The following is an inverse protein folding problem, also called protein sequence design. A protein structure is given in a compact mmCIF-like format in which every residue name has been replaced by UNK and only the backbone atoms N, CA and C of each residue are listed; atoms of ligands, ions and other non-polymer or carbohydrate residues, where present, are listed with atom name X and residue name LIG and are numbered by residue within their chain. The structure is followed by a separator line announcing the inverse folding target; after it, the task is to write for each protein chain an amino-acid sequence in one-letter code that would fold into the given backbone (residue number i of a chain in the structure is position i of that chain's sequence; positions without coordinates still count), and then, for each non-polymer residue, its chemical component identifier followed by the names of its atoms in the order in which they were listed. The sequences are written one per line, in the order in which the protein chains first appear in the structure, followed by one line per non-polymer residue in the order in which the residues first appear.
data_IF_227780846022
#
_entry.id   IF_227780846022
#
_cell.length_a   1.000
_cell.length_b   1.000
_cell.length_c   1.000
_cell.angle_alpha   90.00
_cell.angle_beta   90.00
_cell.angle_gamma   90.00
#
_symmetry.space_group_name_H-M   'P 1'
#
loop_
_entity.id
_entity.type
_entity.pdbx_description
1 polymer ?
#
# COMPACT_ATOMS: atom_id res chain seq x y z
N UNK A 1 -20.50 -9.37 36.99
CA UNK A 1 -20.42 -9.84 35.52
C UNK A 1 -18.85 -8.83 35.09
N UNK A 2 -18.08 -8.08 35.78
CA UNK A 2 -17.18 -6.91 35.38
C UNK A 2 -15.83 -6.97 35.61
N UNK A 3 -15.03 -8.40 35.56
CA UNK A 3 -13.34 -8.46 35.32
C UNK A 3 -13.21 -9.00 33.43
N UNK A 4 -14.08 -9.30 33.23
CA UNK A 4 -13.88 -9.59 31.83
C UNK A 4 -13.50 -8.92 31.16
N UNK A 5 -13.86 -7.53 31.23
CA UNK A 5 -14.14 -6.26 29.91
C UNK A 5 -12.27 -5.74 30.17
N UNK A 6 -12.07 -5.57 31.63
CA UNK A 6 -10.34 -5.05 31.80
C UNK A 6 -9.74 -6.42 31.73
N UNK A 7 -9.66 -7.41 31.37
CA UNK A 7 -8.96 -8.63 31.66
C UNK A 7 -8.92 -8.68 29.83
N UNK A 8 -9.80 -8.37 28.87
CA UNK A 8 -10.35 -8.38 27.41
C UNK A 8 -9.21 -7.45 27.22
N UNK A 9 -9.57 -6.03 27.64
CA UNK A 9 -8.61 -4.94 27.44
C UNK A 9 -7.07 -5.44 27.36
N UNK A 10 -6.66 -5.79 28.34
CA UNK A 10 -5.29 -6.40 28.80
C UNK A 10 -4.75 -7.66 27.60
N UNK A 11 -5.81 -8.14 27.43
CA UNK A 11 -5.58 -9.46 26.99
C UNK A 11 -5.00 -8.80 24.99
N UNK A 12 -6.29 -7.87 24.48
CA UNK A 12 -6.46 -7.47 22.99
C UNK A 12 -4.59 -6.77 22.89
N UNK A 13 -4.88 -6.06 24.05
CA UNK A 13 -3.37 -4.88 24.01
C UNK A 13 -2.23 -5.74 24.03
N UNK A 14 -2.15 -6.90 24.69
CA UNK A 14 -1.15 -7.88 24.82
C UNK A 14 -0.99 -8.27 23.48
N UNK A 15 -2.01 -8.65 22.66
CA UNK A 15 -1.62 -9.61 21.21
C UNK A 15 -1.07 -8.02 20.79
N UNK A 16 -1.63 -7.52 20.74
CA UNK A 16 -1.23 -6.16 19.89
C UNK A 16 0.56 -5.72 19.78
N UNK A 17 0.81 -5.55 20.58
CA UNK A 17 2.31 -5.91 21.48
C UNK A 17 3.18 -6.45 21.00
N UNK A 18 2.38 -7.95 21.44
CA UNK A 18 3.75 -9.28 20.94
C UNK A 18 3.92 -9.28 18.92
N UNK A 19 2.74 -8.57 18.18
CA UNK A 19 2.78 -8.89 17.10
C UNK A 19 3.71 -6.97 16.88
N UNK A 20 3.65 -6.21 17.47
CA UNK A 20 4.95 -4.96 16.98
C UNK A 20 6.12 -5.22 17.14
N UNK A 21 6.46 -6.23 17.70
CA UNK A 21 7.84 -6.55 17.80
C UNK A 21 8.25 -7.01 16.50
N UNK A 22 7.54 -8.10 15.79
CA UNK A 22 8.01 -8.78 14.58
C UNK A 22 7.91 -7.91 13.06
N UNK A 23 6.91 -6.86 13.37
CA UNK A 23 6.83 -5.35 12.64
C UNK A 23 7.99 -4.65 12.70
N UNK A 24 8.58 -4.09 14.02
CA UNK A 24 9.68 -3.36 14.08
C UNK A 24 10.86 -4.42 13.31
N UNK A 25 11.39 -5.47 14.02
CA UNK A 25 12.12 -6.94 13.63
C UNK A 25 12.43 -6.70 11.93
N UNK A 26 11.12 -6.55 11.36
CA UNK A 26 11.14 -6.98 9.58
C UNK A 26 11.46 -5.31 9.46
N UNK A 27 10.77 -4.47 9.76
CA UNK A 27 11.31 -2.57 9.41
C UNK A 27 12.41 -2.31 9.90
N UNK A 28 13.46 -3.02 10.84
CA UNK A 28 14.79 -2.62 11.16
C UNK A 28 15.97 -3.76 9.90
N UNK A 29 15.30 -4.71 9.66
CA UNK A 29 15.89 -5.52 8.95
C UNK A 29 16.42 -5.17 7.58
N UNK A 30 15.09 -4.78 7.00
CA UNK A 30 15.13 -4.10 5.89
C UNK A 30 15.85 -2.91 5.42
N UNK A 31 15.92 -2.00 6.57
CA UNK A 31 16.63 -0.73 6.66
C UNK A 31 18.08 -1.23 6.90
N UNK A 32 18.93 -2.31 7.46
CA UNK A 32 19.97 -2.60 7.41
C UNK A 32 20.43 -3.56 6.24
N UNK A 33 19.61 -4.29 5.61
CA UNK A 33 19.93 -5.01 4.47
C UNK A 33 19.37 -4.12 2.95
N UNK A 34 18.91 -3.28 2.99
CA UNK A 34 18.44 -2.70 2.05
C UNK A 34 19.81 -2.01 1.24
N UNK A 35 20.16 -2.37 0.10
CA UNK A 35 21.55 -1.82 -0.55
C UNK A 35 20.80 -1.11 -1.59
N UNK A 36 19.12 -1.26 -2.10
CA UNK A 36 18.71 -0.40 -3.11
C UNK A 36 17.90 0.97 -2.13
N UNK A 37 18.00 1.83 -3.25
CA UNK A 37 16.89 3.11 -3.30
C UNK A 37 15.78 2.60 -2.70
N UNK A 38 14.92 1.53 -3.29
CA UNK A 38 13.62 1.12 -3.29
C UNK A 38 13.44 0.34 -1.60
N UNK A 39 14.36 -0.07 -0.99
CA UNK A 39 14.06 -0.45 0.37
C UNK A 39 13.61 0.30 1.20
N UNK A 40 14.65 1.68 0.96
CA UNK A 40 14.81 2.65 2.19
C UNK A 40 13.44 3.72 1.84
N UNK A 41 12.71 3.24 0.66
CA UNK A 41 11.03 4.01 0.71
C UNK A 41 10.54 3.51 1.53
N UNK A 42 10.54 2.13 1.57
CA UNK A 42 8.93 1.65 2.43
C UNK A 42 9.63 1.32 3.74
N UNK A 43 11.13 1.77 4.37
CA UNK A 43 10.91 0.70 5.39
C UNK A 43 10.48 2.11 6.65
N UNK A 44 10.79 2.92 6.23
CA UNK A 44 10.96 4.04 7.41
C UNK A 44 9.09 4.63 7.80
N UNK A 45 8.37 4.46 7.14
CA UNK A 45 6.62 4.08 7.02
C UNK A 45 6.35 3.22 8.07
N UNK A 46 7.38 1.45 7.72
CA UNK A 46 6.56 0.75 8.49
C UNK A 46 7.19 0.63 10.09
N UNK A 47 8.77 1.68 10.28
CA UNK A 47 8.91 1.22 11.05
C UNK A 47 8.41 2.05 12.05
N UNK A 48 7.76 3.46 11.64
CA UNK A 48 6.97 4.48 12.33
C UNK A 48 5.62 3.69 12.91
N UNK A 49 4.99 3.12 12.25
CA UNK A 49 3.58 2.18 12.04
C UNK A 49 4.11 1.09 13.64
N UNK A 50 5.51 0.68 13.22
CA UNK A 50 5.98 -0.45 14.25
C UNK A 50 5.94 0.25 15.59
N UNK A 51 6.61 1.32 15.91
CA UNK A 51 6.92 2.27 17.11
C UNK A 51 5.59 2.80 18.01
N UNK A 52 4.45 3.22 16.88
CA UNK A 52 3.24 3.84 17.49
C UNK A 52 2.26 2.91 18.20
N UNK A 53 2.25 1.07 17.15
CA UNK A 53 1.92 0.34 17.65
C UNK A 53 2.15 -0.03 19.19
N UNK A 54 3.32 -0.21 19.21
CA UNK A 54 4.32 -0.43 20.77
C UNK A 54 3.37 0.44 21.41
N UNK A 55 3.58 1.45 22.02
CA UNK A 55 3.56 2.93 23.00
C UNK A 55 1.39 2.49 23.02
N UNK A 56 0.70 2.49 21.91
CA UNK A 56 -0.46 2.47 22.06
C UNK A 56 -0.69 1.23 22.88
N UNK A 57 -0.50 -0.14 22.78
CA UNK A 57 -0.64 -1.10 23.50
C UNK A 57 -0.37 -1.20 24.53
N UNK A 58 1.38 -0.46 24.74
CA UNK A 58 1.66 -0.58 26.17
C UNK A 58 0.66 0.75 27.40
N UNK A 59 0.54 1.56 26.39
CA UNK A 59 -0.41 2.43 27.37
C UNK A 59 -2.19 1.76 27.87
N UNK A 60 -2.35 0.98 26.34
CA UNK A 60 -4.06 0.28 26.99
C UNK A 60 -3.54 -0.85 27.73
N UNK A 61 -2.16 -1.60 27.89
CA UNK A 61 -1.57 -2.82 29.26
C UNK A 61 -1.72 -1.96 30.74
N UNK A 62 -1.25 -0.77 30.54
CA UNK A 62 -1.26 0.01 31.88
C UNK A 62 -2.16 0.28 32.36
N UNK A 63 -3.18 0.66 31.56
CA UNK A 63 -4.25 1.62 31.54
C UNK A 63 -5.32 0.37 32.69
N UNK A 64 -5.42 -0.75 32.10
CA UNK A 64 -6.08 -1.88 32.62
C UNK A 64 -5.39 -2.55 33.69
N UNK A 65 -4.18 -2.50 34.07
CA UNK A 65 -3.33 -3.55 34.97
C UNK A 65 -3.50 -2.26 36.54
N UNK A 66 -3.27 -0.90 36.05
CA UNK A 66 -3.55 0.07 37.10
C UNK A 66 -4.63 0.88 37.57
N UNK A 67 -5.98 1.01 36.61
CA UNK A 67 -7.62 1.11 36.22
C UNK A 67 -6.95 2.68 36.62
N UNK A 68 -5.95 3.34 36.36
CA UNK A 68 -6.03 4.79 36.28
C UNK A 68 -6.44 5.72 35.08
N UNK A 69 -7.56 6.05 36.20
CA UNK A 69 -8.93 6.64 35.03
C UNK A 69 -8.47 7.78 34.02
N UNK A 70 -7.09 8.32 34.20
CA UNK A 70 -6.85 9.55 33.28
C UNK A 70 -5.97 8.82 32.15
N UNK A 71 -5.32 7.77 32.26
CA UNK A 71 -4.55 7.21 31.20
C UNK A 71 -5.41 6.23 30.59
N UNK A 72 -6.85 5.55 30.87
CA UNK A 72 -7.55 5.12 29.98
C UNK A 72 -8.59 5.89 28.98
N UNK A 73 -8.87 7.20 29.67
CA UNK A 73 -9.34 7.83 29.34
C UNK A 73 -8.64 9.20 27.85
N UNK A 74 -7.19 8.68 27.84
CA UNK A 74 -6.12 9.18 26.92
C UNK A 74 -5.67 7.74 25.97
N UNK A 75 -5.93 6.48 26.01
CA UNK A 75 -6.09 5.57 25.22
C UNK A 75 -7.30 5.67 24.89
N UNK A 76 -8.66 5.96 25.17
CA UNK A 76 -9.80 5.95 24.35
C UNK A 76 -9.73 7.49 23.57
N UNK A 77 -9.14 8.08 23.62
CA UNK A 77 -9.28 9.32 23.13
C UNK A 77 -7.68 9.52 21.68
N UNK A 78 -7.16 8.79 21.81
CA UNK A 78 -5.99 8.22 21.10
C UNK A 78 -6.34 7.16 19.99
N UNK A 79 -7.59 6.10 20.47
CA UNK A 79 -8.00 5.09 19.63
C UNK A 79 -8.79 5.84 18.95
N UNK A 80 -9.72 6.96 19.38
CA UNK A 80 -10.81 7.39 18.87
C UNK A 80 -10.30 8.26 17.63
N UNK A 81 -9.20 9.12 17.67
CA UNK A 81 -8.47 9.36 16.48
C UNK A 81 -7.89 8.52 15.37
N UNK A 82 -7.07 7.58 16.02
CA UNK A 82 -7.02 6.64 14.93
C UNK A 82 -8.04 6.04 14.25
N UNK A 83 -9.17 5.35 14.88
CA UNK A 83 -10.18 5.13 13.99
C UNK A 83 -11.12 6.05 13.18
N UNK A 84 -10.85 7.33 13.44
CA UNK A 84 -11.13 8.36 12.28
C UNK A 84 -9.95 8.56 11.16
N UNK A 85 -8.95 8.46 11.49
CA UNK A 85 -7.83 8.71 10.81
C UNK A 85 -7.57 7.77 9.42
N UNK A 86 -8.51 6.26 9.74
CA UNK A 86 -8.13 5.47 9.16
C UNK A 86 -9.02 5.19 8.81
N UNK A 87 -10.50 5.85 9.17
CA UNK A 87 -11.54 5.71 8.33
C UNK A 87 -11.28 6.62 7.41
N UNK A 88 -10.91 8.27 7.23
CA UNK A 88 -10.61 8.93 6.35
C UNK A 88 -9.80 8.48 5.90
N UNK A 89 -8.38 8.12 5.62
CA UNK A 89 -7.95 7.43 4.59
C UNK A 89 -8.73 6.07 4.14
N UNK A 90 -9.26 4.91 4.47
CA UNK A 90 -9.88 4.22 3.52
C UNK A 90 -11.04 5.10 2.57
N UNK A 91 -11.35 6.02 2.57
CA UNK A 91 -12.57 6.75 1.64
C UNK A 91 -11.35 7.37 1.01
N UNK A 92 -10.01 8.38 1.16
CA UNK A 92 -9.49 8.42 0.05
C UNK A 92 -8.74 7.38 -0.54
N UNK A 93 -7.97 6.33 0.04
CA UNK A 93 -7.29 5.57 -0.83
C UNK A 93 -8.47 4.61 -1.98
N UNK A 94 -9.87 4.67 -1.61
CA UNK A 94 -11.26 4.21 -2.68
C UNK A 94 -11.38 5.25 -3.25
N UNK A 95 -11.65 6.62 -3.19
CA UNK A 95 -11.72 7.73 -4.12
C UNK A 95 -10.06 8.06 -5.28
N UNK A 96 -8.93 7.59 -4.57
CA UNK A 96 -7.71 7.89 -5.51
C UNK A 96 -7.67 6.32 -6.25
N UNK A 97 -8.70 5.35 -6.42
CA UNK A 97 -8.03 4.19 -6.50
C UNK A 97 -9.79 3.84 -7.34
N UNK A 98 -10.33 4.77 -7.51
CA UNK A 98 -11.62 4.48 -8.51
C UNK A 98 -11.37 4.06 -10.05
N UNK A 99 -10.77 5.39 -10.50
CA UNK A 99 -10.21 5.73 -11.10
C UNK A 99 -9.54 5.28 -12.10
N UNK A 100 -8.81 4.58 -13.36
CA UNK A 100 -8.06 3.35 -14.18
C UNK A 100 -8.34 2.06 -14.53
N UNK A 101 -8.36 2.13 -15.76
CA UNK A 101 -8.73 0.65 -16.16
C UNK A 101 -8.11 0.31 -17.25
N UNK A 102 -7.33 -0.64 -17.58
CA UNK A 102 -6.17 -0.79 -18.52
C UNK A 102 -7.38 -1.20 -19.67
N UNK A 103 -7.04 -1.06 -20.93
CA UNK A 103 -7.90 -0.69 -22.21
C UNK A 103 -7.33 -2.19 -22.62
N UNK A 104 -8.46 -2.87 -22.89
CA UNK A 104 -8.91 -4.20 -23.47
C UNK A 104 -8.49 -4.29 -24.72
N UNK A 105 -7.45 -5.11 -25.23
CA UNK A 105 -7.55 -5.13 -27.24
C UNK A 105 -8.09 -6.36 -26.97
N UNK A 106 -9.17 -6.08 -28.15
CA UNK A 106 -9.21 -7.40 -29.17
C UNK A 106 -8.20 -8.45 -29.62
N UNK A 107 -8.43 -9.47 -28.88
CA UNK A 107 -7.37 -10.68 -29.56
C UNK A 107 -6.31 -10.66 -28.65
N UNK A 108 -6.07 -10.06 -27.59
CA UNK A 108 -4.53 -9.88 -26.70
C UNK A 108 -5.30 -10.52 -25.31
N UNK A 109 -4.12 -11.19 -24.74
CA UNK A 109 -4.07 -11.71 -23.08
C UNK A 109 -3.93 -10.50 -21.59
N UNK A 110 -3.41 -9.35 -22.60
CA UNK A 110 -2.92 -8.41 -21.38
C UNK A 110 -4.06 -7.21 -22.01
N UNK A 111 -3.92 -5.77 -21.50
CA UNK A 111 -4.45 -5.00 -21.22
C UNK A 111 -3.30 -3.32 -21.56
N UNK A 112 -3.96 -2.56 -22.11
CA UNK A 112 -2.69 -1.46 -22.33
C UNK A 112 -3.13 -0.09 -21.10
N UNK A 113 -2.39 0.33 -20.86
CA UNK A 113 -2.51 1.24 -19.64
C UNK A 113 -2.14 2.98 -20.29
N UNK A 114 -3.18 3.69 -20.43
CA UNK A 114 -3.10 5.37 -20.26
C UNK A 114 -2.95 5.88 -19.05
N UNK A 115 -2.02 6.59 -18.60
CA UNK A 115 -1.50 7.43 -18.05
C UNK A 115 -3.11 8.80 -17.81
N UNK A 116 -3.61 9.04 -18.30
CA UNK A 116 -4.56 9.87 -18.33
C UNK A 116 -6.21 9.24 -17.93
N UNK A 117 -6.11 7.71 -18.00
CA UNK A 117 -7.04 7.34 -17.02
C UNK A 117 -7.15 7.13 -15.78
N UNK A 118 -6.07 7.19 -14.84
CA UNK A 118 -6.00 7.32 -13.68
C UNK A 118 -6.62 8.68 -12.97
N UNK A 119 -6.61 8.72 -11.90
CA UNK A 119 -7.19 9.98 -10.84
C UNK A 119 -5.91 11.28 -11.07
N UNK A 120 -5.68 12.57 -10.94
CA UNK A 120 -5.09 13.47 -11.37
C UNK A 120 -3.96 13.49 -10.08
N UNK A 121 -4.53 13.07 -8.54
CA UNK A 121 -3.79 12.76 -7.28
C UNK A 121 -2.51 11.60 -7.60
N UNK A 122 -2.78 10.49 -8.50
CA UNK A 122 -1.81 9.25 -8.68
C UNK A 122 -0.66 10.21 -10.45
N UNK A 123 -1.73 10.85 -11.07
CA UNK A 123 -0.97 11.21 -11.95
C UNK A 123 0.73 12.12 -11.25
N UNK A 124 0.06 13.29 -11.08
CA UNK A 124 1.04 14.08 -10.33
C UNK A 124 2.28 13.60 -9.52
N UNK A 125 2.03 12.34 -8.88
CA UNK A 125 2.63 11.62 -8.02
C UNK A 125 4.09 10.98 -8.98
N UNK A 126 3.62 10.35 -10.37
CA UNK A 126 4.57 10.28 -11.41
C UNK A 126 5.25 11.02 -12.59
N UNK A 127 4.04 12.19 -12.52
CA UNK A 127 4.37 13.48 -13.24
C UNK A 127 6.28 13.94 -12.54
N UNK A 128 6.22 13.89 -11.07
CA UNK A 128 7.60 14.65 -10.97
C UNK A 128 8.98 13.60 -11.49
N UNK A 129 9.76 14.02 -12.13
CA UNK A 129 10.43 13.80 -12.62
C UNK A 129 11.53 13.44 -11.30
N UNK A 130 11.41 13.83 -10.34
CA UNK A 130 12.85 13.21 -9.21
C UNK A 130 11.91 12.18 -8.66
N UNK A 131 10.94 11.93 -8.42
CA UNK A 131 10.18 11.29 -7.74
C UNK A 131 10.31 9.71 -8.98
N UNK A 132 10.30 10.31 -10.22
CA UNK A 132 9.93 9.08 -11.48
C UNK A 132 11.42 8.38 -11.17
N UNK A 133 12.17 9.07 -10.96
CA UNK A 133 13.95 9.07 -11.49
C UNK A 133 14.03 7.38 -10.29
N UNK A 134 13.25 7.62 -8.75
CA UNK A 134 13.59 6.72 -7.88
C UNK A 134 13.09 5.66 -8.25
N UNK A 135 11.62 6.00 -8.63
CA UNK A 135 10.83 5.01 -9.23
C UNK A 135 11.28 4.02 -10.25
N UNK A 136 11.76 3.99 -11.19
CA UNK A 136 12.98 3.64 -12.40
C UNK A 136 13.19 3.19 -11.99
N UNK A 137 14.38 3.85 -11.02
CA UNK A 137 15.85 2.95 -10.78
C UNK A 137 15.47 1.84 -9.63
N UNK A 138 14.37 1.45 -8.67
CA UNK A 138 13.90 0.38 -8.37
C UNK A 138 13.15 0.00 -9.00
N UNK A 139 12.22 -0.41 -10.71
CA UNK A 139 11.73 -1.04 -11.52
C UNK A 139 12.88 -1.62 -12.06
N UNK A 140 13.96 -1.31 -12.70
CA UNK A 140 15.35 -1.67 -13.17
C UNK A 140 15.66 -2.54 -12.39
N UNK A 141 16.11 -2.09 -10.56
CA UNK A 141 16.75 -2.84 -10.23
C UNK A 141 15.99 -4.47 -9.77
N UNK A 142 14.27 -4.12 -9.23
CA UNK A 142 13.29 -5.47 -9.54
C UNK A 142 13.59 -6.36 -10.65
N UNK A 143 14.21 -6.12 -12.16
CA UNK A 143 14.71 -6.75 -12.87
C UNK A 143 13.29 -7.71 -13.79
N UNK A 144 12.21 -6.10 -13.46
CA UNK A 144 10.94 -6.74 -13.94
C UNK A 144 10.60 -7.40 -15.43
N UNK A 145 11.41 -6.34 -16.11
CA UNK A 145 12.02 -6.27 -17.92
C UNK A 145 13.24 -8.02 -17.69
N UNK A 146 13.96 -7.85 -17.22
CA UNK A 146 14.86 -9.09 -17.28
C UNK A 146 14.01 -9.92 -17.80
N UNK A 147 13.05 -10.37 -15.93
CA UNK A 147 12.88 -11.45 -16.13
C UNK A 147 11.67 -11.66 -16.94
N UNK A 148 10.55 -10.84 -17.91
CA UNK A 148 9.64 -10.92 -18.77
C UNK A 148 10.84 -10.94 -19.65
N UNK A 149 11.42 -10.84 -20.09
CA UNK A 149 12.45 -11.17 -21.40
C UNK A 149 12.73 -12.81 -21.40
N UNK A 150 13.30 -13.34 -19.99
CA UNK A 150 13.93 -14.53 -20.00
C UNK A 150 12.53 -15.29 -20.15
N UNK A 151 11.78 -15.38 -19.38
CA UNK A 151 10.36 -16.19 -19.72
C UNK A 151 9.92 -16.04 -20.80
N UNK A 152 9.63 -15.42 -21.57
CA UNK A 152 9.16 -15.12 -23.05
C UNK A 152 9.78 -15.43 -24.20
N UNK A 153 11.22 -15.42 -23.68
CA UNK A 153 12.13 -15.42 -25.16
C UNK A 153 12.29 -16.39 -26.03
N UNK A 154 10.94 -17.62 -25.98
CA UNK A 154 10.64 -18.39 -26.62
C UNK A 154 9.24 -18.17 -27.97
N UNK A 155 8.72 -17.34 -27.11
CA UNK A 155 7.19 -17.16 -27.42
C UNK A 155 7.14 -16.15 -28.56
N UNK A 156 6.60 -16.83 -30.06
CA UNK A 156 6.43 -15.49 -31.14
C UNK A 156 5.86 -14.73 -30.75
N UNK A 157 5.14 -13.84 -31.91
CA UNK A 157 4.64 -12.51 -31.44
C UNK A 157 3.25 -12.72 -30.75
N UNK A 158 2.40 -13.88 -31.45
CA UNK A 158 1.65 -14.46 -31.52
C UNK A 158 1.02 -14.92 -30.13
N UNK A 159 1.92 -15.93 -29.49
CA UNK A 159 1.56 -16.78 -28.48
C UNK A 159 1.66 -15.46 -27.10
N UNK A 160 2.69 -14.64 -27.40
CA UNK A 160 3.15 -13.44 -26.44
C UNK A 160 1.77 -12.83 -26.41
N UNK A 161 1.03 -12.48 -27.21
CA UNK A 161 -0.54 -11.76 -27.51
C UNK A 161 -1.64 -12.51 -26.65
N UNK A 162 -1.36 -14.02 -26.41
CA UNK A 162 -2.59 -14.77 -25.70
C UNK A 162 -1.76 -14.51 -24.17
N UNK A 163 -0.40 -14.30 -23.95
CA UNK A 163 -0.20 -14.41 -22.42
C UNK A 163 -0.52 -13.32 -21.77
N UNK A 164 -0.85 -13.29 -20.47
CA UNK A 164 -1.00 -12.41 -19.31
C UNK A 164 0.21 -11.82 -19.10
N UNK A 165 -0.07 -10.72 -19.43
CA UNK A 165 0.94 -10.07 -18.92
C UNK A 165 0.47 -9.13 -17.48
N UNK A 166 1.36 -8.90 -16.51
CA UNK A 166 1.32 -7.83 -15.52
C UNK A 166 1.32 -6.72 -16.17
N UNK A 167 0.40 -5.08 -15.38
CA UNK A 167 0.40 -3.94 -16.12
C UNK A 167 1.72 -3.50 -16.32
N UNK A 168 3.02 -3.98 -15.00
CA UNK A 168 4.59 -3.77 -15.47
C UNK A 168 4.51 -3.97 -16.58
N UNK A 169 4.46 -5.56 -16.77
CA UNK A 169 5.02 -5.76 -18.45
C UNK A 169 4.56 -5.45 -18.99
N UNK A 170 3.53 -5.46 -19.25
CA UNK A 170 2.83 -4.68 -20.68
C UNK A 170 3.50 -3.29 -20.29
N UNK A 171 3.34 -2.42 -19.65
CA UNK A 171 3.28 -0.77 -19.46
C UNK A 171 5.01 -0.76 -19.73
N UNK A 172 5.94 -1.14 -19.32
CA UNK A 172 7.08 -0.98 -19.14
C UNK A 172 8.18 -1.92 -20.07
N UNK A 173 7.88 -3.15 -20.57
CA UNK A 173 8.81 -4.08 -20.36
C UNK A 173 8.84 -4.09 -22.46
N UNK A 174 7.52 -4.06 -22.80
CA UNK A 174 7.26 -3.44 -24.14
C UNK A 174 6.35 -2.36 -25.02
N UNK A 175 6.76 -2.07 -26.64
CA UNK A 175 6.16 -0.84 -26.36
C UNK A 175 5.08 -0.98 -26.48
N UNK A 176 3.77 0.39 -26.85
CA UNK A 176 2.58 0.33 -26.83
C UNK A 176 1.92 -0.52 -28.16
N UNK A 177 1.65 -1.70 -28.36
CA UNK A 177 0.62 -1.65 -29.46
C UNK A 177 -0.01 -0.53 -30.89
N UNK A 178 0.14 0.46 -30.64
CA UNK A 178 -0.13 1.80 -30.90
C UNK A 178 1.11 2.35 -31.74
N UNK A 179 2.00 1.85 -31.86
CA UNK A 179 3.49 1.95 -32.32
C UNK A 179 3.46 1.30 -33.50
N UNK A 180 3.04 0.26 -33.56
CA UNK A 180 3.62 -0.95 -34.93
C UNK A 180 4.73 -0.97 -35.41
N UNK A 181 5.32 -1.10 -34.19
CA UNK A 181 6.91 -1.70 -34.58
C UNK A 181 6.82 -3.64 -34.53
N UNK A 182 7.80 -3.90 -35.37
CA UNK A 182 7.89 -5.47 -35.61
C UNK A 182 8.44 -5.91 -34.80
N UNK A 183 7.71 -7.03 -33.86
CA UNK A 183 8.56 -7.80 -33.30
C UNK A 183 9.51 -8.37 -33.19
N UNK A 184 10.48 -8.75 -32.67
CA UNK A 184 11.94 -9.60 -33.01
C UNK A 184 12.15 -10.32 -31.58
N UNK A 185 12.41 -9.84 -30.22
CA UNK A 185 11.89 -10.54 -28.81
C UNK A 185 11.21 -10.35 -27.95
N UNK A 186 10.71 -10.45 -26.78
CA UNK A 186 9.79 -9.77 -25.64
C UNK A 186 10.55 -7.85 -25.33
N UNK A 187 11.55 -7.72 -25.40
CA UNK A 187 11.95 -6.50 -25.52
C UNK A 187 12.83 -5.99 -26.10
N UNK A 188 12.82 -6.61 -27.60
CA UNK A 188 13.59 -5.88 -28.67
C UNK A 188 12.17 -5.72 -29.54
N UNK A 189 12.17 -4.51 -30.31
CA UNK A 189 11.46 -4.28 -31.11
C UNK A 189 11.63 -3.21 -32.71
N UNK A 190 11.77 -3.29 -33.50
CA UNK A 190 12.06 -2.80 -34.77
C UNK A 190 11.47 -1.48 -34.87
N UNK A 191 11.59 -0.57 -34.97
CA UNK A 191 10.87 0.82 -35.41
C UNK A 191 11.00 0.86 -36.43
N UNK A 192 9.39 0.96 -37.01
CA UNK A 192 9.04 1.65 -38.34
C UNK A 192 9.10 2.96 -39.04
N UNK A 193 9.48 3.13 -40.08
CA UNK A 193 10.21 4.79 -40.36
C UNK A 193 8.28 5.29 -40.64
N UNK A 194 7.35 4.31 -40.78
CA UNK A 194 6.00 4.78 -41.69
C UNK A 194 5.14 5.34 -40.69
N UNK A 195 5.06 5.37 -39.54
CA UNK A 195 4.06 5.88 -38.46
C UNK A 195 3.91 7.04 -37.53
N UNK A 196 4.27 8.18 -38.00
CA UNK A 196 4.01 9.22 -37.08
C UNK A 196 2.70 8.92 -36.20
N UNK A 197 2.56 8.25 -35.05
CA UNK A 197 1.58 8.29 -34.34
C UNK A 197 1.85 9.33 -33.48
N UNK A 198 0.66 9.56 -32.98
CA UNK A 198 0.86 10.59 -32.22
C UNK A 198 0.80 10.32 -30.47
N UNK A 199 1.19 9.78 -30.28
CA UNK A 199 1.48 8.48 -28.56
C UNK A 199 3.10 8.57 -28.17
N UNK A 200 3.04 9.83 -27.51
CA UNK A 200 4.69 10.28 -26.95
C UNK A 200 5.43 8.53 -26.75
N UNK A 201 4.89 7.74 -26.29
CA UNK A 201 5.63 6.36 -25.57
C UNK A 201 6.40 5.78 -26.93
N UNK A 202 6.26 6.08 -28.05
CA UNK A 202 7.07 5.16 -29.59
C UNK A 202 8.20 6.13 -29.65
N UNK A 203 8.09 7.02 -28.87
CA UNK A 203 9.36 8.03 -29.25
C UNK A 203 10.53 7.75 -28.26
N UNK A 204 9.69 7.13 -26.84
CA UNK A 204 10.05 7.24 -25.38
C UNK A 204 10.76 5.38 -25.42
N UNK A 205 10.40 5.24 -26.36
CA UNK A 205 10.98 3.54 -26.23
C UNK A 205 12.04 3.27 -27.37
N UNK A 206 13.09 2.74 -26.26
CA UNK A 206 14.57 1.97 -26.57
C UNK A 206 14.85 0.35 -26.56
N UNK A 207 15.34 0.10 -27.43
CA UNK A 207 15.50 -1.95 -27.03
C UNK A 207 16.92 -1.57 -26.35
N UNK A 208 17.51 -0.36 -25.81
CA UNK A 208 18.44 -0.59 -24.61
C UNK A 208 17.96 -1.11 -23.21
N UNK A 209 18.41 -2.26 -22.57
CA UNK A 209 17.99 -2.87 -21.52
C UNK A 209 17.61 -2.20 -20.23
N UNK A 210 18.41 -1.32 -20.05
CA UNK A 210 18.41 -0.07 -18.74
C UNK A 210 16.89 1.07 -20.05
N UNK A 211 16.50 1.08 -20.56
CA UNK A 211 15.94 2.29 -20.69
C UNK A 211 14.50 1.92 -21.11
N UNK A 212 14.04 0.75 -21.83
CA UNK A 212 13.33 0.32 -22.29
C UNK A 212 11.74 1.16 -22.73
N UNK A 213 11.07 0.73 -21.77
CA UNK A 213 9.55 1.80 -22.06
C UNK A 213 9.68 2.35 -20.86
N UNK A 214 10.81 2.60 -19.92
CA UNK A 214 11.03 2.88 -18.55
C UNK A 214 10.54 4.57 -17.94
N UNK A 215 10.95 5.33 -19.67
CA UNK A 215 10.33 6.74 -19.31
C UNK A 215 8.85 6.95 -20.14
N UNK A 216 8.30 6.07 -20.31
CA UNK A 216 6.78 5.81 -21.31
C UNK A 216 6.03 6.25 -19.67
N UNK A 217 4.62 7.33 -20.80
CA UNK A 217 3.74 7.22 -19.88
C UNK A 217 2.93 5.80 -19.56
N UNK A 218 2.85 4.53 -20.38
CA UNK A 218 2.26 3.28 -20.26
C UNK A 218 2.88 3.36 -19.40
N UNK A 219 4.45 3.02 -18.64
CA UNK A 219 4.88 2.14 -17.64
C UNK A 219 4.36 2.99 -16.72
N UNK A 220 4.61 4.36 -16.23
CA UNK A 220 3.95 5.06 -15.40
C UNK A 220 2.50 4.58 -15.07
N UNK A 221 1.73 4.22 -16.00
CA UNK A 221 -0.02 3.94 -16.23
C UNK A 221 0.67 2.41 -15.33
N UNK A 222 1.32 1.51 -15.81
CA UNK A 222 1.53 0.46 -15.52
C UNK A 222 1.42 0.04 -14.07
N UNK A 223 2.34 1.22 -13.84
CA UNK A 223 2.73 1.16 -12.38
C UNK A 223 1.59 1.47 -11.27
N UNK A 224 1.11 2.63 -11.86
CA UNK A 224 -0.72 3.03 -10.97
C UNK A 224 -1.44 2.20 -11.08
N UNK A 225 -1.10 1.27 -12.10
CA UNK A 225 -2.51 -0.27 -12.07
C UNK A 225 -1.82 -0.83 -11.08
N UNK A 226 -0.51 -1.20 -11.03
CA UNK A 226 0.07 -2.15 -9.75
C UNK A 226 -0.18 -1.83 -8.43
N UNK A 227 0.05 -0.29 -8.15
CA UNK A 227 -0.39 0.50 -6.95
C UNK A 227 -1.79 0.39 -6.56
N UNK A 228 -3.10 0.46 -7.55
CA UNK A 228 -4.22 0.67 -7.13
C UNK A 228 -4.42 -0.58 -6.87
N UNK A 229 -3.92 -1.97 -7.53
CA UNK A 229 -3.98 -3.55 -6.74
C UNK A 229 -4.32 -3.73 -5.17
N UNK A 230 -2.77 -3.29 -5.49
CA UNK A 230 -1.75 -3.35 -3.82
C UNK A 230 -3.34 -2.64 -3.18
N UNK A 231 -3.54 -0.90 -3.17
CA UNK A 231 -4.18 -0.33 -2.08
C UNK A 231 -5.25 -0.58 -1.73
N UNK A 232 -6.19 -1.16 -3.35
CA UNK A 232 -7.08 -1.77 -2.51
C UNK A 232 -7.30 -3.27 -1.81
N UNK A 233 -6.11 -3.94 -2.02
CA UNK A 233 -5.84 -5.43 -0.88
C UNK A 233 -5.74 -4.71 0.47
N UNK A 234 -4.61 -3.28 0.48
CA UNK A 234 -4.34 -3.09 1.85
C UNK A 234 -5.93 -2.23 2.22
N UNK A 235 -6.54 -1.32 1.78
CA UNK A 235 -7.76 -1.09 2.34
C UNK A 235 -8.88 -2.16 2.31
N UNK A 236 -8.94 -3.11 2.42
CA UNK A 236 -9.28 -4.80 2.68
C UNK A 236 -9.16 -4.49 4.33
N UNK A 237 -7.25 -5.11 4.17
CA UNK A 237 -7.02 -5.51 5.51
C UNK A 237 -7.79 -4.82 6.34
N UNK A 238 -7.21 -2.61 6.01
CA UNK A 238 -7.62 -1.92 6.94
C UNK A 238 -9.08 -1.63 7.18
N UNK A 239 -10.09 -2.01 6.33
CA UNK A 239 -11.48 -2.30 6.57
C UNK A 239 -11.78 -3.53 8.31
N UNK A 240 -10.72 -4.38 7.83
CA UNK A 240 -10.61 -5.58 8.77
C UNK A 240 -10.43 -4.61 10.17
N UNK A 241 -8.99 -4.12 9.98
CA UNK A 241 -8.40 -3.48 11.01
C UNK A 241 -9.49 -2.32 12.07
N UNK A 242 -10.16 -2.01 10.87
CA UNK A 242 -11.53 -1.00 11.84
C UNK A 242 -11.72 -1.36 12.47
N UNK A 243 -12.95 -2.45 11.79
CA UNK A 243 -13.99 -3.41 12.31
C UNK A 243 -12.96 -3.61 14.27
N UNK A 244 -11.76 -4.65 14.16
CA UNK A 244 -11.29 -4.91 14.89
C UNK A 244 -11.05 -3.66 16.00
N UNK A 245 -10.31 -2.75 15.84
CA UNK A 245 -10.54 -1.36 16.53
C UNK A 245 -11.59 -0.83 17.02
N UNK A 246 -13.08 -0.88 16.56
CA UNK A 246 -14.36 -0.45 16.77
C UNK A 246 -14.61 -0.89 18.15
N UNK A 247 -14.66 -2.66 17.77
CA UNK A 247 -14.63 -3.47 18.82
C UNK A 247 -13.76 -3.56 19.72
N UNK A 248 -12.46 -2.96 20.05
CA UNK A 248 -11.60 -2.52 21.07
C UNK A 248 -12.38 -1.31 21.65
N UNK A 249 -12.11 -0.59 20.96
CA UNK A 249 -12.57 1.09 21.39
C UNK A 249 -14.05 0.56 22.35
N UNK A 250 -15.09 0.03 22.11
CA UNK A 250 -16.54 -0.32 22.20
C UNK A 250 -16.43 -1.10 23.89
N UNK A 251 -15.75 -2.18 23.68
CA UNK A 251 -15.11 -2.48 25.49
C UNK A 251 -14.26 -2.07 26.26
N UNK A 252 -13.56 -0.90 25.63
CA UNK A 252 -12.52 0.06 26.40
C UNK A 252 -13.63 1.39 27.06
N UNK A 253 -14.32 1.80 26.31
CA UNK A 253 -15.76 2.72 26.79
C UNK A 253 -16.57 2.04 27.68
N UNK A 254 -16.29 0.69 27.84
CA UNK A 254 -17.38 0.15 28.62
C UNK A 254 -16.63 0.13 29.84
N UNK A 255 -15.40 -0.90 29.85
CA UNK A 255 -14.81 -0.66 30.63
C UNK A 255 -14.29 1.20 31.73
N UNK A 256 -14.40 1.54 30.69
CA UNK A 256 -13.96 3.18 31.58
C UNK A 256 -14.92 3.72 31.83
N UNK A 257 -16.21 3.87 31.84
CA UNK A 257 -17.60 3.54 32.18
C UNK A 257 -17.95 3.02 33.81
N UNK A 258 -17.08 2.02 33.88
CA UNK A 258 -17.10 0.82 34.80
C UNK A 258 -16.61 1.28 36.04
N UNK A 259 -14.91 1.84 35.60
CA UNK A 259 -14.32 2.68 36.11
C UNK A 259 -14.72 3.61 36.92
N UNK A 260 -15.08 4.49 36.51
CA UNK A 260 -16.00 5.71 36.66
C UNK A 260 -17.42 5.35 37.88
N UNK A 261 -18.06 4.43 37.63
CA UNK A 261 -19.32 3.88 38.63
C UNK A 261 -18.76 3.29 39.92
N UNK A 262 -17.64 2.95 39.90
CA UNK A 262 -16.57 1.99 40.90
C UNK A 262 -16.06 3.38 41.98
N UNK A 263 -15.32 4.20 40.79
CA UNK A 263 -14.79 5.67 42.14
C UNK A 263 -15.76 6.88 42.44
N UNK A 264 -16.78 6.98 41.72
CA UNK A 264 -18.36 7.73 42.18
C UNK A 264 -18.97 6.82 43.75
N UNK A 265 -18.84 5.20 43.37
CA UNK A 265 -19.50 4.63 44.43
C UNK A 265 -19.16 4.87 45.66
N UNK A 266 -17.63 4.78 45.62
CA UNK A 266 -16.60 4.94 46.60
C UNK A 266 -16.42 6.51 47.21
N UNK A 267 -16.93 7.30 46.29
CA UNK A 267 -16.71 8.46 47.09
C UNK A 267 -18.57 8.78 47.46
N UNK A 268 -19.11 8.91 47.00
CA UNK A 268 -20.49 8.74 47.54
C UNK A 268 -20.76 7.83 49.09
N UNK A 269 -19.68 6.74 49.19
CA UNK A 269 -20.10 6.26 50.18
C UNK A 269 -19.45 6.77 51.94
N UNK A 270 -18.66 7.52 51.65
CA UNK A 270 -17.99 9.02 52.14
C UNK A 270 -18.84 9.69 52.53
N UNK A 271 -19.67 9.92 51.84
CA UNK A 271 -20.87 11.51 52.47
C UNK A 271 -21.84 11.32 53.14
N UNK A 272 -21.78 9.97 53.88
CA UNK A 272 -22.88 9.44 55.04
C UNK A 272 -21.98 10.06 56.48
N UNK A 273 -22.37 11.12 57.22
CA UNK A 273 -21.67 10.97 58.35
C UNK A 273 -22.51 10.26 59.84
#
# INVERSE_FOLDING_TARGET
MFRLSNNLVGILNFITFLLSIPILWAGIWLKNKGTSECDKFFDTPVIVLGIFLLLVSLAGLIGACCRVSWLLWTYLLVMFLLIVLLFCFTIFAFVVTNKGAGQVLSGKGYKEYKLGDYSNWLQKRVGNEKNWRKIKSCLIDAKVCSDFNQKFVNDTVDVLYTRHLSALQSGCCKPSDSCGFIYKSPTNWEKTTTNSTSDPDCNAWDNQTDVLCFNCNSCKAGLLDNLKRDWKKVAVVNIIFLVFLIIVYSVGCCAFRNNRRDNNAYSSGWKHP
#
